data_IF_762669062206
#
_entry.id   IF_762669062206
#
_cell.length_a   1.000
_cell.length_b   1.000
_cell.length_c   1.000
_cell.angle_alpha   90.00
_cell.angle_beta   90.00
_cell.angle_gamma   90.00
#
_symmetry.space_group_name_H-M   'P 1'
#
loop_
_entity.id
_entity.type
_entity.pdbx_description
1 polymer ?
#
# COMPACT_ATOMS: atom_id res chain seq x y z
N UNK A 1 7.18 -7.22 8.10
CA UNK A 1 7.85 -7.56 9.44
C UNK A 1 7.18 -6.33 10.22
N UNK A 2 7.28 -4.72 9.21
CA UNK A 2 7.04 -3.45 9.66
C UNK A 2 5.73 -3.73 10.42
N UNK A 3 4.54 -4.12 9.51
CA UNK A 3 2.79 -3.76 10.02
C UNK A 3 2.55 -4.86 10.82
N UNK A 4 3.26 -6.37 11.54
CA UNK A 4 3.21 -6.72 12.54
C UNK A 4 4.15 -6.48 13.61
N UNK A 5 4.88 -5.65 13.73
CA UNK A 5 5.62 -5.01 14.76
C UNK A 5 4.63 -3.96 15.39
N UNK A 6 3.61 -2.73 14.27
CA UNK A 6 3.01 -2.00 14.79
C UNK A 6 1.86 -2.73 14.84
N UNK A 7 0.98 -3.92 14.77
CA UNK A 7 0.25 -4.33 15.00
C UNK A 7 0.45 -5.06 16.77
N UNK A 8 1.73 -5.54 17.18
CA UNK A 8 2.18 -6.28 18.20
C UNK A 8 1.95 -4.57 19.67
N UNK A 9 2.46 -3.43 18.65
CA UNK A 9 2.38 -2.21 19.96
C UNK A 9 0.78 -1.79 20.01
N UNK A 10 0.31 -2.46 19.00
CA UNK A 10 -1.19 -1.79 18.80
C UNK A 10 -2.20 -3.21 19.86
N UNK A 11 -1.74 -4.16 20.42
CA UNK A 11 -1.95 -5.18 21.55
C UNK A 11 -2.10 -4.51 22.79
N UNK A 12 -1.10 -3.13 23.19
CA UNK A 12 -1.09 -2.68 24.64
C UNK A 12 -1.99 -1.51 24.47
N UNK A 13 -1.90 -0.61 23.14
CA UNK A 13 -2.64 0.73 22.98
C UNK A 13 -2.63 0.84 21.62
N UNK A 14 -4.53 0.15 21.48
CA UNK A 14 -5.41 -0.16 20.28
C UNK A 14 -5.95 1.33 20.14
N UNK A 15 -6.50 2.28 20.96
CA UNK A 15 -7.28 3.19 20.39
C UNK A 15 -5.74 4.71 19.73
N UNK A 16 -4.92 4.41 20.44
CA UNK A 16 -3.68 5.10 20.10
C UNK A 16 -3.51 5.71 18.91
N UNK A 17 -3.07 7.47 18.66
CA UNK A 17 -3.41 7.85 16.92
C UNK A 17 -2.92 7.35 16.58
N UNK A 18 -1.37 6.89 16.86
CA UNK A 18 -0.30 6.05 16.12
C UNK A 18 -1.14 5.23 15.09
N UNK A 19 -1.84 3.61 16.25
CA UNK A 19 -2.36 2.72 15.17
C UNK A 19 -3.56 3.25 14.73
N UNK A 20 -4.72 4.55 15.11
CA UNK A 20 -5.74 4.77 14.08
C UNK A 20 -4.78 4.96 12.75
N UNK A 21 -3.88 5.94 12.78
CA UNK A 21 -3.19 6.48 11.27
C UNK A 21 -3.17 5.55 10.57
N UNK A 22 -2.23 4.57 11.41
CA UNK A 22 -1.25 3.08 10.84
C UNK A 22 -2.37 2.16 9.99
N UNK A 23 -3.76 2.09 10.53
CA UNK A 23 -5.18 1.00 10.10
C UNK A 23 -5.64 1.97 8.85
N UNK A 24 -5.08 3.16 7.93
CA UNK A 24 -5.66 3.24 7.03
C UNK A 24 -4.24 3.62 6.08
N UNK A 25 -3.14 3.10 6.18
CA UNK A 25 -2.17 2.71 5.77
C UNK A 25 -2.48 1.35 4.91
N UNK A 26 -2.02 2.20 3.31
CA UNK A 26 -1.92 0.58 2.79
C UNK A 26 -1.07 -0.51 3.37
N UNK A 27 -1.17 -1.55 2.60
CA UNK A 27 -0.15 -2.91 3.55
C UNK A 27 0.05 -2.97 4.84
N UNK A 28 -0.68 -1.96 5.65
CA UNK A 28 -0.82 -2.53 6.97
C UNK A 28 -1.95 -2.46 7.43
N UNK A 29 -3.15 -1.92 7.01
CA UNK A 29 -4.42 -2.14 6.79
C UNK A 29 -4.92 -3.14 7.50
N UNK A 30 -4.87 -4.33 6.56
CA UNK A 30 -5.41 -5.70 6.82
C UNK A 30 -4.35 -6.06 8.15
N UNK A 31 -3.92 -6.00 8.62
CA UNK A 31 -3.47 -6.29 10.15
C UNK A 31 -3.75 -5.79 11.52
N UNK A 32 -3.57 -4.02 10.94
CA UNK A 32 -3.67 -3.11 12.16
C UNK A 32 -5.41 -2.73 12.08
N UNK A 33 -6.31 -2.88 11.47
CA UNK A 33 -7.36 -2.25 11.55
C UNK A 33 -8.38 -4.30 11.46
N UNK A 34 -7.67 -4.41 11.31
CA UNK A 34 -8.07 -6.64 11.89
C UNK A 34 -7.88 -6.42 13.29
N UNK A 35 -6.84 -5.79 13.83
CA UNK A 35 -6.81 -5.61 15.68
C UNK A 35 -8.00 -4.80 15.86
N UNK A 36 -7.99 -3.54 15.66
CA UNK A 36 -8.55 -2.87 16.05
C UNK A 36 -10.13 -2.82 16.17
N UNK A 37 -10.92 -3.68 14.96
CA UNK A 37 -12.06 -3.91 15.00
C UNK A 37 -12.21 -5.55 16.42
N UNK A 38 -11.19 -6.06 15.62
CA UNK A 38 -11.30 -7.20 17.29
C UNK A 38 -11.18 -6.56 18.57
N UNK A 39 -10.66 -5.26 18.83
CA UNK A 39 -10.46 -5.46 20.67
C UNK A 39 -11.40 -3.47 20.91
N UNK A 40 -11.53 -2.96 19.60
CA UNK A 40 -12.20 -2.31 19.73
C UNK A 40 -13.71 -1.89 19.46
N UNK A 41 -14.82 -1.67 20.18
CA UNK A 41 -16.34 -0.79 19.20
C UNK A 41 -16.54 0.48 17.95
N UNK A 42 -15.39 0.05 17.27
CA UNK A 42 -14.72 1.12 16.01
C UNK A 42 -15.97 0.69 14.90
N UNK A 43 -16.99 2.15 14.82
CA UNK A 43 -18.19 2.39 13.52
C UNK A 43 -17.70 1.76 12.58
N UNK A 44 -18.52 1.13 11.94
CA UNK A 44 -18.76 0.44 10.24
C UNK A 44 -18.05 1.09 9.61
N UNK A 45 -17.85 2.36 9.16
CA UNK A 45 -17.67 3.10 8.80
C UNK A 45 -15.92 2.91 8.40
N UNK A 46 -15.03 3.05 9.43
CA UNK A 46 -13.60 2.59 9.62
C UNK A 46 -13.28 1.52 8.98
N UNK A 47 -13.47 0.68 9.14
CA UNK A 47 -12.85 -0.41 8.43
C UNK A 47 -12.98 -0.65 6.92
N UNK A 48 -14.70 -0.14 6.81
CA UNK A 48 -14.96 0.40 5.11
C UNK A 48 -13.66 1.01 4.54
N UNK A 49 -14.09 2.26 5.49
CA UNK A 49 -13.08 3.14 4.34
C UNK A 49 -11.52 2.99 4.74
N UNK A 50 -10.85 2.16 5.11
CA UNK A 50 -9.75 1.42 5.17
C UNK A 50 -9.52 0.37 4.34
N UNK A 51 -10.69 -0.57 3.65
CA UNK A 51 -10.66 -0.85 2.51
C UNK A 51 -10.83 -0.28 1.39
N UNK A 52 -11.55 1.04 0.92
CA UNK A 52 -11.83 1.72 0.14
C UNK A 52 -9.79 2.15 -0.22
N UNK A 53 -9.38 2.85 0.78
CA UNK A 53 -7.77 3.34 0.43
C UNK A 53 -7.11 2.69 0.02
N UNK A 54 -6.99 0.86 0.69
CA UNK A 54 -6.85 -0.36 0.05
C UNK A 54 -6.74 -0.45 -1.52
N UNK A 55 -7.72 -0.36 -1.39
CA UNK A 55 -8.41 -0.85 -3.08
C UNK A 55 -7.38 0.33 -3.94
N UNK A 56 -7.98 1.39 -3.67
CA UNK A 56 -7.14 2.69 -4.10
C UNK A 56 -5.51 2.57 -4.57
N UNK A 57 -4.89 1.81 -3.78
CA UNK A 57 -3.73 2.37 -3.53
C UNK A 57 -3.42 0.44 -4.53
N UNK A 58 -4.16 -0.20 -4.65
CA UNK A 58 -3.97 -1.48 -5.14
C UNK A 58 -4.14 -1.01 -6.81
N UNK A 59 -5.05 -0.40 -7.41
CA UNK A 59 -5.79 0.53 -8.50
C UNK A 59 -4.25 1.27 -8.87
N UNK A 60 -3.61 2.14 -7.89
CA UNK A 60 -2.87 3.32 -8.18
C UNK A 60 -1.09 2.30 -8.83
N UNK A 61 -0.88 1.34 -7.69
CA UNK A 61 0.05 0.48 -7.97
C UNK A 61 0.01 -0.50 -9.36
N UNK A 62 -0.98 -0.83 -9.12
CA UNK A 62 -1.28 -1.45 -10.94
C UNK A 62 -0.82 -1.11 -11.72
N UNK A 63 -1.61 0.04 -11.85
CA UNK A 63 -1.32 1.22 -13.31
C UNK A 63 -0.38 1.53 -13.50
N UNK A 64 0.69 1.62 -12.35
CA UNK A 64 2.09 2.33 -12.07
C UNK A 64 2.77 1.05 -12.91
N UNK A 65 2.85 0.10 -11.90
CA UNK A 65 3.59 -1.21 -12.89
C UNK A 65 3.07 -1.89 -13.75
N UNK A 66 2.03 -1.95 -14.41
CA UNK A 66 1.85 -1.90 -16.03
C UNK A 66 2.32 -0.54 -16.78
N UNK A 67 2.39 0.63 -16.74
CA UNK A 67 3.25 1.52 -17.13
C UNK A 67 5.24 1.06 -17.49
N UNK A 68 5.23 0.66 -16.08
CA UNK A 68 6.78 0.55 -16.08
C UNK A 68 7.14 -1.01 -17.07
N UNK A 69 5.90 -2.19 -16.71
CA UNK A 69 6.08 -3.33 -17.48
C UNK A 69 6.18 -3.36 -19.04
N UNK A 70 5.19 -2.34 -19.51
CA UNK A 70 4.80 -1.98 -20.69
C UNK A 70 6.47 -1.19 -21.89
N UNK A 71 6.93 0.28 -20.66
CA UNK A 71 7.99 0.46 -21.32
C UNK A 71 9.32 -0.90 -20.78
N UNK A 72 9.73 -1.35 -20.48
CA UNK A 72 10.48 -2.26 -19.97
C UNK A 72 10.42 -3.34 -20.82
N UNK A 73 9.41 -4.14 -20.91
CA UNK A 73 9.19 -5.19 -21.99
C UNK A 73 9.92 -5.11 -23.50
N UNK A 74 10.20 -3.46 -23.99
CA UNK A 74 10.22 -3.17 -24.73
C UNK A 74 12.25 -3.32 -25.20
N UNK A 75 12.78 -3.22 -23.87
CA UNK A 75 14.29 -2.91 -23.10
C UNK A 75 14.86 -3.84 -23.58
N UNK A 76 15.56 -4.50 -24.70
CA UNK A 76 16.66 -4.95 -24.87
C UNK A 76 18.18 -4.26 -24.63
N UNK A 77 18.40 -4.81 -23.76
CA UNK A 77 19.56 -4.09 -23.00
C UNK A 77 19.95 -4.46 -21.70
N UNK A 78 21.61 -3.98 -21.75
CA UNK A 78 22.14 -4.09 -20.16
C UNK A 78 21.58 -3.52 -19.14
N UNK A 79 20.36 -3.81 -18.41
CA UNK A 79 19.75 -3.12 -17.34
C UNK A 79 20.29 -2.73 -16.29
N UNK A 80 19.83 -0.96 -16.11
CA UNK A 80 20.28 -0.09 -15.23
C UNK A 80 18.82 0.29 -14.37
N UNK A 81 19.13 -0.20 -13.23
CA UNK A 81 17.33 0.09 -13.19
C UNK A 81 16.69 1.25 -12.41
N UNK A 82 17.54 2.23 -12.55
CA UNK A 82 16.74 3.52 -12.27
C UNK A 82 17.02 4.22 -13.76
N UNK A 83 17.85 4.24 -14.80
CA UNK A 83 17.64 4.76 -16.16
C UNK A 83 16.91 4.21 -16.68
N UNK A 84 16.05 2.80 -16.73
CA UNK A 84 15.45 2.26 -17.56
C UNK A 84 13.81 2.45 -17.03
N UNK A 85 13.45 2.74 -15.40
CA UNK A 85 12.29 3.28 -15.55
C UNK A 85 12.04 5.04 -15.92
N UNK A 86 12.87 5.49 -16.18
CA UNK A 86 12.83 7.10 -16.73
C UNK A 86 12.85 7.01 -18.08
N UNK A 87 13.55 5.85 -19.07
CA UNK A 87 13.19 5.60 -20.13
C UNK A 87 12.17 4.94 -20.72
N UNK A 88 11.42 3.98 -19.52
CA UNK A 88 10.36 3.27 -20.22
C UNK A 88 9.43 4.43 -19.99
N UNK A 89 8.94 5.18 -19.03
CA UNK A 89 7.92 6.18 -19.21
C UNK A 89 7.56 7.24 -20.31
N UNK A 90 9.13 7.71 -20.86
CA UNK A 90 9.10 8.77 -22.11
C UNK A 90 8.90 7.64 -22.85
N UNK A 91 8.88 6.49 -23.33
CA UNK A 91 8.16 5.55 -24.36
C UNK A 91 7.23 5.35 -23.87
N UNK A 92 6.33 5.79 -23.27
CA UNK A 92 4.89 5.00 -23.53
C UNK A 92 4.35 6.42 -23.67
N UNK A 93 4.63 7.82 -23.84
CA UNK A 93 4.26 8.88 -23.76
C UNK A 93 3.61 8.89 -25.60
N UNK A 94 4.16 8.29 -26.46
CA UNK A 94 4.13 8.33 -28.07
C UNK A 94 2.79 7.84 -28.26
#
# INVERSE_FOLDING_TARGET
MIGFFIAMFGLGAPESTFITVTSYIPFFTPMVMFLRVGMLNIPTFEPILGIIIMLAAIMLLAIFGARIYRGGVLMYGKSNSFKDIKKAIELTKK
#
